data_IF_987672733134
#
_entry.id   IF_987672733134
#
_cell.length_a   1.000
_cell.length_b   1.000
_cell.length_c   1.000
_cell.angle_alpha   90.00
_cell.angle_beta   90.00
_cell.angle_gamma   90.00
#
_symmetry.space_group_name_H-M   'P 1'
#
loop_
_entity.id
_entity.type
_entity.pdbx_description
1 polymer ?
#
# COMPACT_ATOMS: atom_id res chain seq x y z
N UNK A 1 3.99 15.60 20.58
CA UNK A 1 4.34 14.17 19.90
C UNK A 1 5.10 13.69 19.08
N UNK A 2 6.13 13.01 18.77
CA UNK A 2 6.84 12.78 17.68
C UNK A 2 5.74 11.08 17.75
N UNK A 3 5.14 11.14 16.55
CA UNK A 3 4.43 9.86 16.05
C UNK A 3 5.75 8.99 15.68
N UNK A 4 6.35 8.33 16.09
CA UNK A 4 8.02 7.58 15.91
C UNK A 4 6.63 6.10 15.07
N UNK A 5 6.47 6.66 13.92
CA UNK A 5 6.35 5.90 13.06
C UNK A 5 7.31 4.88 13.11
N UNK A 6 7.13 3.45 13.56
CA UNK A 6 7.64 2.56 12.86
C UNK A 6 7.50 1.90 11.78
N UNK A 7 9.04 2.10 11.15
CA UNK A 7 9.04 2.61 10.08
C UNK A 7 9.29 0.55 9.53
N UNK A 8 7.50 0.30 9.56
CA UNK A 8 8.11 -1.32 9.07
C UNK A 8 8.13 -1.31 7.58
N UNK A 9 9.79 -1.34 7.09
CA UNK A 9 10.67 -1.56 5.89
C UNK A 9 9.23 -2.22 4.94
N UNK A 10 8.60 -2.11 4.07
CA UNK A 10 7.84 -2.20 3.46
C UNK A 10 9.00 -2.78 2.21
N UNK A 11 8.51 -4.26 1.92
CA UNK A 11 9.66 -4.38 0.36
C UNK A 11 8.45 -3.77 -0.80
N UNK A 12 8.68 -2.86 -1.56
CA UNK A 12 8.12 -2.57 -2.99
C UNK A 12 8.65 -3.00 -3.76
N UNK A 13 8.82 -4.25 -3.86
CA UNK A 13 8.86 -5.07 -5.22
C UNK A 13 8.59 -5.65 -4.90
N UNK A 14 7.51 -5.96 -3.61
CA UNK A 14 6.21 -7.14 -3.75
C UNK A 14 5.22 -6.81 -3.29
N UNK A 15 4.41 -7.48 -4.10
CA UNK A 15 2.68 -7.15 -3.82
C UNK A 15 2.62 -7.96 -2.96
N UNK A 16 1.52 -7.13 -1.95
CA UNK A 16 0.87 -7.74 -1.07
C UNK A 16 -0.89 -7.97 -1.06
N UNK A 17 -1.02 -9.11 -0.79
CA UNK A 17 -2.58 -8.80 -1.08
C UNK A 17 -3.55 -8.64 0.07
N UNK A 18 -4.92 -7.80 0.47
CA UNK A 18 -5.23 -7.09 0.74
C UNK A 18 -5.70 -8.62 2.29
N UNK A 19 -5.55 -9.80 1.82
CA UNK A 19 -5.90 -10.84 2.84
C UNK A 19 -4.50 -11.05 3.83
N UNK A 20 -3.76 -10.82 3.34
CA UNK A 20 -2.38 -10.90 4.01
C UNK A 20 -1.99 -10.13 5.26
N UNK A 21 -2.32 -8.86 4.51
CA UNK A 21 -1.91 -7.11 4.82
C UNK A 21 -3.34 -6.66 4.46
N UNK A 22 -4.22 -6.31 5.35
CA UNK A 22 -5.17 -5.26 5.54
C UNK A 22 -4.51 -3.58 5.21
N UNK A 23 -5.24 -3.14 4.67
CA UNK A 23 -4.92 -1.59 5.11
C UNK A 23 -5.00 -1.19 6.82
N UNK A 24 -4.16 -0.74 7.34
CA UNK A 24 -4.11 -0.46 8.79
C UNK A 24 -5.35 0.93 8.64
N UNK A 25 -5.02 2.11 7.27
CA UNK A 25 -6.03 3.17 7.70
C UNK A 25 -6.41 3.28 6.20
N UNK A 26 -7.67 2.82 6.29
CA UNK A 26 -8.53 3.11 4.56
C UNK A 26 -8.38 4.24 4.20
N UNK A 27 -7.88 3.95 2.67
CA UNK A 27 -7.40 5.22 1.86
C UNK A 27 -5.72 5.88 1.83
N UNK A 28 -5.04 5.24 3.10
CA UNK A 28 -4.07 5.65 3.25
C UNK A 28 -3.00 4.35 2.80
N UNK A 29 -1.80 4.78 2.40
CA UNK A 29 -0.74 4.41 2.18
C UNK A 29 0.09 3.18 3.38
N UNK A 30 -0.18 2.13 3.45
CA UNK A 30 1.26 1.77 4.81
C UNK A 30 1.34 1.71 5.37
N UNK A 31 2.60 2.26 3.93
CA UNK A 31 4.43 2.38 3.97
C UNK A 31 4.26 3.91 4.48
N UNK A 32 3.99 4.85 3.43
CA UNK A 32 4.04 6.60 3.51
C UNK A 32 2.65 7.35 4.04
N UNK A 33 1.85 7.07 3.99
CA UNK A 33 0.65 7.96 4.54
C UNK A 33 -0.36 8.35 3.61
N UNK A 34 0.21 8.38 2.33
CA UNK A 34 -0.45 9.03 1.00
C UNK A 34 -1.42 8.58 1.15
N UNK A 35 -2.37 9.36 0.20
CA UNK A 35 -3.67 8.95 -0.21
C UNK A 35 -3.67 8.86 -1.79
N UNK A 36 -2.97 9.00 -2.70
CA UNK A 36 -3.07 9.22 -3.90
C UNK A 36 -2.58 8.08 -4.36
N UNK A 37 -3.55 6.91 -5.09
CA UNK A 37 -3.03 6.04 -6.01
C UNK A 37 -3.36 6.22 -7.36
N UNK A 38 -2.22 4.66 -7.99
CA UNK A 38 -2.53 4.35 -9.13
C UNK A 38 -3.55 3.15 -8.96
N UNK A 39 -4.62 3.04 -10.07
CA UNK A 39 -5.28 1.59 -9.76
C UNK A 39 -5.04 1.02 -11.10
N UNK A 40 -4.55 -0.28 -11.08
CA UNK A 40 -5.11 -1.19 -12.57
C UNK A 40 -5.65 -2.62 -12.66
N UNK A 41 -6.27 -2.99 -13.39
CA UNK A 41 -6.84 -4.51 -13.39
C UNK A 41 -6.53 -4.77 -14.33
N UNK A 42 -5.38 -6.41 -13.99
CA UNK A 42 -4.77 -7.31 -14.64
C UNK A 42 -5.41 -8.83 -14.14
N UNK A 43 -5.94 -9.78 -15.47
CA UNK A 43 -6.51 -10.97 -14.86
C UNK A 43 -7.61 -10.87 -13.81
N UNK A 44 -8.33 -10.08 -13.84
CA UNK A 44 -9.50 -9.89 -12.68
C UNK A 44 -9.14 -9.28 -11.68
N UNK A 45 -7.57 -8.96 -10.81
CA UNK A 45 -7.03 -8.68 -9.83
C UNK A 45 -6.87 -6.98 -9.85
N UNK A 46 -7.45 -6.77 -8.71
CA UNK A 46 -7.30 -5.29 -8.78
C UNK A 46 -5.89 -4.67 -7.73
N UNK A 47 -5.04 -4.45 -8.65
CA UNK A 47 -4.07 -3.84 -8.40
C UNK A 47 -3.93 -2.42 -8.22
N UNK A 48 -3.39 -2.23 -6.89
CA UNK A 48 -3.84 -0.52 -6.21
C UNK A 48 -2.30 -0.56 -5.90
N UNK A 49 -1.33 0.87 -6.62
CA UNK A 49 -0.09 1.29 -6.66
C UNK A 49 0.11 2.88 -6.14
N UNK A 50 1.16 3.03 -4.66
CA UNK A 50 0.67 4.08 -4.03
C UNK A 50 1.79 5.46 -5.23
N UNK A 51 1.17 6.71 -5.73
CA UNK A 51 2.01 7.14 -6.17
C UNK A 51 3.51 7.85 -5.66
N UNK A 52 3.64 7.70 -4.40
CA UNK A 52 4.55 8.42 -4.02
C UNK A 52 5.66 7.52 -3.75
N UNK A 53 5.58 6.24 -2.99
CA UNK A 53 6.31 5.58 -2.67
C UNK A 53 6.03 4.06 -3.76
N UNK A 54 5.33 3.65 -4.63
CA UNK A 54 5.56 2.77 -5.10
C UNK A 54 5.24 1.30 -4.66
N UNK A 55 4.49 1.78 -3.46
CA UNK A 55 4.29 0.10 -2.65
C UNK A 55 2.96 -0.26 -3.35
N UNK A 56 2.98 -1.78 -3.69
CA UNK A 56 1.65 -2.51 -4.85
C UNK A 56 0.69 -3.09 -3.34
N UNK A 57 -0.46 -3.06 -3.56
CA UNK A 57 -1.20 -4.13 -3.25
C UNK A 57 -2.64 -4.63 -4.19
N UNK A 58 -2.77 -6.12 -4.32
CA UNK A 58 -3.76 -6.62 -4.86
C UNK A 58 -4.67 -6.55 -3.62
N UNK A 59 -6.20 -5.78 -4.12
CA UNK A 59 -7.28 -6.11 -3.34
C UNK A 59 -8.27 -6.87 -4.43
#
# INVERSE_FOLDING_TARGET
MEEQEQQQQYDLDKIYTYKELPDKIAGRCDNCGNTHFKSSVKDMVFLRECRKCGMKKSI
#
